data_IF_359952461487
#
_entry.id   IF_359952461487
#
_cell.length_a   1.000
_cell.length_b   1.000
_cell.length_c   1.000
_cell.angle_alpha   90.00
_cell.angle_beta   90.00
_cell.angle_gamma   90.00
#
_symmetry.space_group_name_H-M   'P 1'
#
loop_
_entity.id
_entity.type
_entity.pdbx_description
1 polymer ?
#
# COMPACT_ATOMS: atom_id res chain seq x y z
N UNK A 1 31.54 -57.91 -26.37
CA UNK A 1 31.97 -56.78 -26.31
C UNK A 1 31.07 -56.15 -25.99
N UNK A 2 31.72 -54.56 -25.16
CA UNK A 2 30.87 -53.68 -25.07
C UNK A 2 30.80 -52.91 -25.85
N UNK A 3 29.44 -51.99 -25.98
CA UNK A 3 29.13 -50.75 -25.51
C UNK A 3 27.80 -50.01 -25.61
N UNK A 4 27.81 -49.04 -25.04
CA UNK A 4 26.75 -48.21 -25.01
C UNK A 4 25.49 -48.38 -23.96
N UNK A 5 24.75 -46.93 -23.32
CA UNK A 5 24.65 -45.89 -23.13
C UNK A 5 24.29 -45.37 -21.64
N UNK A 6 25.47 -43.90 -21.63
CA UNK A 6 25.11 -42.66 -20.56
C UNK A 6 23.77 -43.23 -19.33
N UNK A 7 25.03 -42.74 -18.45
CA UNK A 7 24.56 -41.66 -17.58
C UNK A 7 24.37 -40.50 -18.02
N UNK A 8 22.67 -40.12 -17.88
CA UNK A 8 22.23 -38.80 -17.79
C UNK A 8 21.87 -37.99 -16.31
N UNK A 9 22.56 -37.80 -15.56
CA UNK A 9 22.65 -36.80 -14.15
C UNK A 9 22.29 -35.62 -15.29
N UNK A 10 20.88 -35.54 -15.34
CA UNK A 10 20.15 -34.24 -15.44
C UNK A 10 19.68 -33.56 -13.74
N UNK A 11 20.70 -33.17 -12.85
CA UNK A 11 20.32 -31.94 -12.19
C UNK A 11 20.94 -31.02 -12.33
N UNK A 12 20.28 -29.55 -12.91
CA UNK A 12 20.38 -28.62 -13.02
C UNK A 12 20.03 -27.80 -11.70
N UNK A 13 21.03 -27.75 -10.60
CA UNK A 13 20.40 -26.93 -9.46
C UNK A 13 20.37 -25.28 -9.97
N UNK A 14 19.23 -24.89 -9.95
CA UNK A 14 18.60 -23.08 -10.16
C UNK A 14 19.27 -22.42 -8.89
N UNK A 15 20.21 -22.34 -9.58
CA UNK A 15 21.06 -20.84 -8.47
C UNK A 15 20.28 -20.26 -7.45
N UNK A 16 20.18 -20.88 -6.45
CA UNK A 16 19.49 -19.94 -5.14
C UNK A 16 19.78 -18.74 -4.80
N UNK A 17 19.55 -17.79 -5.35
CA UNK A 17 20.11 -16.51 -4.68
C UNK A 17 19.77 -16.17 -2.95
N UNK A 18 20.07 -16.21 -2.26
CA UNK A 18 20.38 -16.04 -0.78
C UNK A 18 20.00 -14.87 -1.16
N UNK A 19 19.05 -13.53 -0.52
CA UNK A 19 19.43 -12.08 -0.54
C UNK A 19 19.27 -12.06 1.31
N UNK A 20 19.81 -11.26 1.51
CA UNK A 20 19.37 -10.92 3.53
C UNK A 20 17.90 -9.87 3.38
N UNK A 21 17.07 -10.32 3.84
CA UNK A 21 15.48 -9.55 3.84
C UNK A 21 16.43 -7.96 4.21
N UNK A 22 15.39 -7.12 3.80
CA UNK A 22 16.10 -5.54 4.37
C UNK A 22 15.90 -5.71 5.49
N UNK A 23 16.42 -4.57 6.12
CA UNK A 23 16.30 -3.82 7.73
C UNK A 23 14.89 -3.28 7.58
N UNK A 24 14.60 -2.44 9.00
CA UNK A 24 13.45 -2.01 9.23
C UNK A 24 13.46 -0.60 8.34
N UNK A 25 14.42 -0.04 8.07
CA UNK A 25 14.63 1.55 7.82
C UNK A 25 14.85 0.50 6.02
N UNK A 26 15.52 -0.27 5.75
CA UNK A 26 15.36 -0.63 4.26
C UNK A 26 13.66 -0.97 3.70
N UNK A 27 13.33 -1.52 4.82
CA UNK A 27 11.41 -1.87 4.03
C UNK A 27 10.56 -0.52 4.47
N UNK A 28 10.95 0.72 5.44
CA UNK A 28 10.61 1.67 5.25
C UNK A 28 10.62 2.81 3.61
N UNK A 29 12.24 2.64 3.40
CA UNK A 29 12.62 2.58 1.87
C UNK A 29 11.23 2.21 0.96
N UNK A 30 11.71 0.95 0.76
CA UNK A 30 10.79 0.31 -0.24
C UNK A 30 9.86 0.83 -0.15
N UNK A 31 8.99 0.92 1.13
CA UNK A 31 7.28 1.39 0.77
C UNK A 31 7.45 2.53 0.35
N UNK A 32 7.97 3.60 0.79
CA UNK A 32 7.57 4.84 0.36
C UNK A 32 7.97 4.89 -0.94
N UNK A 33 9.62 4.11 -1.71
CA UNK A 33 9.63 3.99 -2.77
C UNK A 33 8.57 3.44 -4.16
N UNK A 34 8.00 2.48 -3.40
CA UNK A 34 6.64 1.81 -4.28
C UNK A 34 5.44 2.99 -4.33
N UNK A 35 4.97 3.22 -2.75
CA UNK A 35 3.93 4.38 -3.21
C UNK A 35 4.49 5.92 -3.81
N UNK A 36 5.63 5.99 -4.06
CA UNK A 36 6.33 6.98 -4.94
C UNK A 36 6.29 6.86 -6.40
N UNK A 37 6.97 5.59 -6.78
CA UNK A 37 6.50 4.77 -8.46
C UNK A 37 5.54 4.85 -8.80
N UNK A 38 4.39 4.13 -8.23
CA UNK A 38 2.94 4.11 -8.10
C UNK A 38 2.33 5.88 -8.50
N UNK A 39 3.12 6.96 -7.93
CA UNK A 39 2.62 8.15 -8.28
C UNK A 39 0.48 8.05 -7.26
N UNK A 40 0.10 6.78 -6.73
CA UNK A 40 -1.14 7.17 -5.73
C UNK A 40 -1.24 6.28 -4.64
N UNK A 41 -2.24 6.53 -3.92
CA UNK A 41 -2.02 5.18 -2.68
C UNK A 41 -2.57 4.34 -3.66
N UNK A 42 -1.57 3.30 -2.21
CA UNK A 42 -1.71 1.99 -2.56
C UNK A 42 -2.64 0.92 -1.58
N UNK A 43 -3.06 0.35 -1.72
CA UNK A 43 -3.69 -0.83 -1.03
C UNK A 43 -2.28 -1.77 -0.41
N UNK A 44 -2.97 -2.44 0.72
CA UNK A 44 -2.63 -3.53 1.87
C UNK A 44 -1.68 -4.84 0.73
N UNK A 45 -3.06 -4.92 -0.50
CA UNK A 45 -3.15 -6.09 -1.27
C UNK A 45 -1.72 -6.41 -1.83
N UNK A 46 -1.92 -4.76 -2.32
CA UNK A 46 -0.64 -4.34 -3.42
C UNK A 46 0.77 -4.13 -2.75
N UNK A 47 0.68 -3.60 -1.48
CA UNK A 47 2.12 -3.74 -1.16
C UNK A 47 2.53 -5.20 -0.24
N UNK A 48 1.26 -5.88 -0.11
CA UNK A 48 2.59 -7.75 -0.14
C UNK A 48 1.98 -7.95 -1.10
N UNK A 49 1.93 -8.16 -2.24
CA UNK A 49 2.62 -8.37 -3.22
C UNK A 49 3.86 -7.69 -3.87
N UNK A 50 3.57 -6.47 -3.71
CA UNK A 50 5.46 -6.11 -4.39
C UNK A 50 6.29 -6.25 -3.02
N UNK A 51 6.16 -6.33 -1.86
CA UNK A 51 7.29 -6.72 -0.95
C UNK A 51 7.16 -8.66 -0.27
N UNK A 52 6.22 -9.24 -1.27
CA UNK A 52 6.13 -10.77 -1.21
C UNK A 52 7.93 -11.15 -1.41
N UNK A 53 8.01 -12.16 0.06
CA UNK A 53 9.56 -12.65 0.10
C UNK A 53 10.65 -11.65 0.73
N UNK A 54 10.24 -10.33 0.38
CA UNK A 54 11.44 -9.46 1.21
C UNK A 54 10.43 -8.97 2.95
N UNK A 55 10.01 -9.15 2.97
CA UNK A 55 9.09 -8.99 4.52
C UNK A 55 7.63 -9.60 4.90
N UNK A 56 7.63 -9.97 5.72
CA UNK A 56 6.29 -10.67 6.70
C UNK A 56 5.53 -9.90 6.50
N UNK A 57 3.78 -10.22 6.83
CA UNK A 57 3.06 -9.47 6.79
C UNK A 57 3.27 -8.11 8.40
N UNK A 58 3.34 -8.88 9.35
CA UNK A 58 3.57 -8.51 10.75
C UNK A 58 4.65 -7.26 11.09
N UNK A 59 5.72 -7.80 10.13
CA UNK A 59 6.85 -6.64 9.76
C UNK A 59 6.01 -5.73 8.94
N UNK A 60 5.92 -5.54 7.93
CA UNK A 60 5.46 -4.43 7.32
C UNK A 60 3.98 -3.95 7.74
N UNK A 61 3.20 -4.39 8.52
CA UNK A 61 2.11 -3.96 9.59
C UNK A 61 3.31 -2.95 10.46
N UNK A 62 4.04 -3.70 11.20
CA UNK A 62 4.79 -2.93 12.16
C UNK A 62 5.68 -1.37 11.32
N UNK A 63 6.10 -1.57 10.08
CA UNK A 63 6.93 -0.86 9.95
C UNK A 63 6.08 0.53 9.13
N UNK A 64 4.58 0.16 8.98
CA UNK A 64 3.53 1.24 7.94
C UNK A 64 2.75 1.78 9.57
N UNK A 65 2.79 1.09 10.68
CA UNK A 65 1.98 2.34 11.92
C UNK A 65 3.27 3.17 12.40
N UNK A 66 4.55 3.01 12.40
CA UNK A 66 5.96 3.67 12.33
C UNK A 66 5.97 4.86 11.35
N UNK A 67 5.87 4.52 9.97
CA UNK A 67 5.64 5.59 9.18
C UNK A 67 4.25 6.49 9.22
N UNK A 68 3.04 6.03 9.69
CA UNK A 68 1.98 6.58 9.63
C UNK A 68 2.06 7.46 10.54
N UNK A 69 2.14 7.03 12.36
CA UNK A 69 2.88 8.01 13.58
C UNK A 69 3.53 9.19 13.20
N UNK A 70 4.46 8.95 12.21
CA UNK A 70 5.71 10.14 11.81
C UNK A 70 4.83 10.75 10.76
N UNK A 71 3.44 10.68 10.27
CA UNK A 71 2.96 11.17 9.15
C UNK A 71 3.67 11.34 7.78
N UNK A 72 4.43 10.13 7.26
CA UNK A 72 5.01 10.04 6.55
C UNK A 72 4.48 9.23 5.52
N UNK A 73 3.77 8.34 5.65
CA UNK A 73 2.77 7.36 5.45
C UNK A 73 1.04 7.90 5.70
N UNK A 74 0.23 8.06 5.43
CA UNK A 74 -1.10 8.79 5.52
C UNK A 74 -2.29 7.45 4.63
N UNK A 75 -3.24 7.11 5.72
CA UNK A 75 -4.32 6.07 5.67
C UNK A 75 -5.67 6.74 4.94
N UNK A 76 -6.30 6.57 3.81
CA UNK A 76 -6.78 7.37 3.08
C UNK A 76 -7.89 6.55 3.70
N UNK A 77 -9.51 7.35 2.86
CA UNK A 77 -10.83 7.31 3.40
C UNK A 77 -11.10 5.93 3.29
N UNK A 78 -10.32 5.47 1.91
CA UNK A 78 -11.00 3.77 1.16
C UNK A 78 -9.93 2.65 1.44
N UNK A 79 -9.25 2.61 3.04
CA UNK A 79 -8.06 1.95 3.63
C UNK A 79 -6.89 1.83 2.27
N UNK A 80 -6.63 2.46 1.58
CA UNK A 80 -5.33 2.65 1.16
C UNK A 80 -4.00 3.37 1.79
N UNK A 81 -2.82 3.30 1.21
CA UNK A 81 -1.81 4.14 1.90
C UNK A 81 -1.20 4.81 0.82
N UNK A 82 -1.31 6.28 1.45
CA UNK A 82 -0.12 7.09 0.76
C UNK A 82 0.51 7.79 1.38
N UNK A 83 1.80 8.65 0.62
CA UNK A 83 2.46 9.51 1.08
C UNK A 83 1.67 11.31 1.49
N UNK A 84 2.44 11.46 2.27
CA UNK A 84 1.85 12.56 2.89
C UNK A 84 1.87 13.87 2.15
N UNK A 85 0.26 14.75 2.25
CA UNK A 85 0.12 15.24 1.03
C UNK A 85 -0.63 14.54 -0.22
N UNK A 86 -0.94 13.26 -0.65
CA UNK A 86 -1.54 12.93 -1.43
C UNK A 86 -3.16 12.60 -1.19
N UNK A 87 -3.66 12.89 0.17
CA UNK A 87 -4.92 12.77 0.51
C UNK A 87 -5.58 14.32 -0.56
N UNK A 88 -4.73 15.41 -0.61
CA UNK A 88 -5.45 16.51 -1.16
C UNK A 88 -5.65 16.71 -2.96
N UNK A 89 -4.97 15.47 -3.76
CA UNK A 89 -5.21 15.31 -5.17
C UNK A 89 -5.97 13.85 -4.98
N UNK A 90 -5.78 12.85 -3.93
CA UNK A 90 -6.82 11.67 -4.05
C UNK A 90 -7.71 11.41 -4.13
N UNK A 91 -8.24 11.15 -5.47
CA UNK A 91 -9.58 10.63 -5.75
C UNK A 91 -10.25 9.00 -4.90
N UNK A 92 -11.01 8.92 -4.15
CA UNK A 92 -11.14 7.29 -3.45
C UNK A 92 -11.75 6.28 -5.16
N UNK A 93 -10.87 5.17 -5.30
CA UNK A 93 -11.61 4.22 -6.25
C UNK A 93 -12.77 3.45 -5.67
N UNK A 94 -12.12 2.97 -4.04
CA UNK A 94 -13.05 1.87 -3.97
C UNK A 94 -14.06 2.48 -2.70
N UNK A 95 -15.75 1.91 -2.75
CA UNK A 95 -16.53 2.70 -1.53
C UNK A 95 -16.30 1.32 -0.67
N UNK A 96 -16.58 1.87 0.37
CA UNK A 96 -15.89 0.86 1.46
C UNK A 96 -17.30 1.07 2.74
N UNK A 97 -17.84 -0.04 3.28
CA UNK A 97 -18.83 0.32 4.29
C UNK A 97 -17.64 0.46 5.76
N UNK A 98 -16.56 0.11 6.50
CA UNK A 98 -15.89 -0.14 7.23
C UNK A 98 -14.22 -0.24 6.88
N UNK A 99 -13.71 0.68 7.45
CA UNK A 99 -12.05 0.41 7.73
C UNK A 99 -11.69 0.54 8.44
N UNK A 100 -11.17 -0.57 8.78
CA UNK A 100 -9.99 -1.12 9.97
C UNK A 100 -8.75 0.00 9.93
N UNK A 101 -8.54 1.33 10.51
CA UNK A 101 -6.89 2.05 10.46
C UNK A 101 -6.09 1.36 11.35
N UNK A 102 -4.59 1.23 11.15
CA UNK A 102 -3.48 0.90 11.89
C UNK A 102 -3.16 1.55 12.31
N UNK A 103 -3.63 2.76 12.50
CA UNK A 103 -3.32 4.18 13.66
C UNK A 103 -4.43 5.28 13.45
N UNK A 104 -5.82 4.60 14.29
CA UNK A 104 -6.93 4.94 14.38
C UNK A 104 -7.29 6.12 14.63
N UNK A 105 -6.05 6.79 15.51
CA UNK A 105 -5.89 8.12 16.05
C UNK A 105 -5.61 9.03 15.24
N UNK A 106 -4.43 8.87 14.04
CA UNK A 106 -4.46 9.40 12.80
C UNK A 106 -5.36 9.60 11.48
N UNK A 107 -6.02 8.28 11.67
CA UNK A 107 -7.42 8.15 10.62
C UNK A 107 -8.31 9.27 11.12
N UNK A 108 -8.51 8.78 12.45
CA UNK A 108 -9.97 10.12 12.78
C UNK A 108 -9.65 11.52 12.92
N UNK A 109 -8.53 11.94 13.08
CA UNK A 109 -8.18 13.43 13.31
C UNK A 109 -8.06 13.84 11.36
N UNK A 110 -8.39 12.87 10.95
CA UNK A 110 -7.89 13.37 8.91
C UNK A 110 -9.76 13.29 8.61
N UNK A 111 -10.07 12.51 8.65
CA UNK A 111 -11.80 11.65 8.07
C UNK A 111 -12.45 11.37 9.11
N UNK A 112 -12.39 12.00 10.31
CA UNK A 112 -13.35 11.76 11.36
C UNK A 112 -14.94 12.91 11.26
N UNK A 113 -14.61 14.21 10.74
CA UNK A 113 -15.40 15.17 10.51
C UNK A 113 -16.19 14.57 9.68
N UNK A 114 -15.36 14.59 8.52
CA UNK A 114 -15.85 14.01 6.88
C UNK A 114 -17.01 13.04 7.20
N UNK A 115 -16.70 11.65 7.92
CA UNK A 115 -17.02 10.53 8.22
C UNK A 115 -18.34 10.74 9.15
N UNK A 116 -18.71 11.84 10.17
CA UNK A 116 -19.46 11.90 11.04
C UNK A 116 -20.20 12.99 10.46
N UNK A 117 -19.79 14.08 9.40
CA UNK A 117 -21.00 15.05 8.81
C UNK A 117 -21.97 14.30 7.38
N UNK A 118 -21.25 13.16 7.13
CA UNK A 118 -21.82 12.07 5.85
C UNK A 118 -22.56 10.64 6.62
N UNK A 119 -22.52 10.57 8.51
CA UNK A 119 -22.91 9.19 8.45
C UNK A 119 -22.50 7.96 8.04
N UNK A 120 -21.85 8.02 7.51
CA UNK A 120 -21.17 6.85 7.26
C UNK A 120 -20.24 7.01 6.21
N UNK A 121 -19.06 5.99 6.62
CA UNK A 121 -17.35 5.68 5.40
C UNK A 121 -18.35 5.71 4.46
N UNK A 122 -19.27 4.70 3.86
CA UNK A 122 -19.35 5.26 2.30
C UNK A 122 -20.43 6.45 1.74
N UNK A 123 -21.29 6.61 2.52
CA UNK A 123 -21.06 8.41 2.30
C UNK A 123 -20.00 9.46 1.97
N UNK A 124 -19.55 9.47 3.16
CA UNK A 124 -17.78 10.08 3.11
C UNK A 124 -17.34 10.19 1.77
N UNK A 125 -16.90 8.53 1.27
CA UNK A 125 -16.34 8.17 0.12
C UNK A 125 -16.95 8.62 -1.09
N UNK A 126 -17.88 8.64 -1.24
CA UNK A 126 -18.89 9.11 -2.47
C UNK A 126 -18.73 10.57 -2.44
N UNK A 127 -19.03 11.16 -1.56
CA UNK A 127 -18.89 12.50 -1.37
C UNK A 127 -17.37 13.52 -1.38
N UNK A 128 -16.51 12.48 -1.15
CA UNK A 128 -15.03 13.20 -1.42
C UNK A 128 -14.88 12.88 -2.99
N UNK A 129 -15.05 11.71 -3.54
CA UNK A 129 -14.88 11.53 -4.93
C UNK A 129 -15.89 12.54 -5.57
N UNK A 130 -17.05 12.90 -5.42
CA UNK A 130 -17.47 13.76 -6.14
C UNK A 130 -17.18 15.16 -5.85
N UNK A 131 -16.48 15.43 -4.50
CA UNK A 131 -15.63 16.94 -4.46
C UNK A 131 -15.05 16.80 -5.15
N UNK A 132 -13.85 15.94 -5.82
CA UNK A 132 -12.72 15.72 -6.19
C UNK A 132 -12.56 15.77 -7.92
N UNK A 133 -13.66 15.22 -8.15
CA UNK A 133 -13.86 15.10 -9.46
C UNK A 133 -14.49 16.32 -10.62
N UNK A 134 -15.18 16.96 -9.48
CA UNK A 134 -15.57 18.42 -9.77
C UNK A 134 -14.83 19.42 -10.01
N UNK A 135 -13.62 18.94 -8.61
CA UNK A 135 -12.48 19.98 -8.81
C UNK A 135 -11.45 19.60 -9.99
N UNK A 136 -11.50 18.90 -10.30
CA UNK A 136 -10.53 17.95 -11.73
C UNK A 136 -11.57 18.42 -12.95
N UNK A 137 -12.30 18.79 -12.77
CA UNK A 137 -13.48 19.21 -13.86
C UNK A 137 -13.21 20.61 -14.44
N UNK A 138 -13.63 21.22 -13.36
CA UNK A 138 -13.19 23.00 -13.42
C UNK A 138 -11.88 23.18 -13.39
N UNK A 139 -11.00 22.81 -12.46
CA UNK A 139 -9.34 22.87 -12.82
C UNK A 139 -8.47 22.68 -14.29
N UNK A 140 -9.75 22.05 -15.42
CA UNK A 140 -9.11 21.64 -16.86
C UNK A 140 -10.13 22.45 -17.71
N UNK A 141 -11.16 23.39 -16.79
CA UNK A 141 -11.91 24.77 -18.00
C UNK A 141 -11.38 25.89 -17.77
#
# INVERSE_FOLDING_TARGET
MSSSSELRIIYEDEDVVVMQAPDDKGLEDLIIGIIRRKGRPVTWKELRKELSGLAGEDRLRKVLISLIERDIVVEMIDGSYGLKGMESTFIPSRIKKRVRPLVPSKFKARWGALISSKGSIAAAIQALKASREKKQEVGLA
#
